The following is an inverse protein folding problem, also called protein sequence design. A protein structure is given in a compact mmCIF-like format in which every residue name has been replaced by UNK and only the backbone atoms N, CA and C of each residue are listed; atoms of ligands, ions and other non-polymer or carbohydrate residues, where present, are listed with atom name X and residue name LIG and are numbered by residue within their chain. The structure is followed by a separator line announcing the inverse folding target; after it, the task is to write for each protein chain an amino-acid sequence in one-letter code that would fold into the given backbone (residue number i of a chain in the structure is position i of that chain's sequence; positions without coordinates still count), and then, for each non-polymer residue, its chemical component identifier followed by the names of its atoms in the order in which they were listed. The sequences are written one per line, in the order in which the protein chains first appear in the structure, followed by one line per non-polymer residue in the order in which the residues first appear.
data_IF_524809571229
#
_entry.id   IF_524809571229
#
_cell.length_a   1.000
_cell.length_b   1.000
_cell.length_c   1.000
_cell.angle_alpha   90.00
_cell.angle_beta   90.00
_cell.angle_gamma   90.00
#
_symmetry.space_group_name_H-M   'P 1'
#
loop_
_entity.id
_entity.type
_entity.pdbx_description
1 polymer ?
#
# COMPACT_ATOMS: atom_id res chain seq x y z
N UNK A 1 42.13 -19.58 1.27
CA UNK A 1 41.15 -18.65 1.16
C UNK A 1 39.81 -19.59 0.80
N UNK A 2 38.82 -19.60 1.48
CA UNK A 2 37.89 -20.06 1.26
C UNK A 2 37.01 -18.46 0.81
N UNK A 3 36.80 -18.62 -0.33
CA UNK A 3 35.70 -17.74 -1.02
C UNK A 3 34.31 -17.39 -0.20
N UNK A 4 34.05 -16.45 0.75
CA UNK A 4 32.92 -15.84 1.89
C UNK A 4 32.09 -15.75 0.21
N UNK A 5 31.21 -16.40 -0.25
CA UNK A 5 30.04 -15.62 -0.70
C UNK A 5 29.23 -14.71 -0.15
N UNK A 6 29.65 -12.94 -1.09
CA UNK A 6 28.74 -12.10 0.23
C UNK A 6 27.10 -12.21 -0.05
N UNK A 7 26.73 -12.98 -1.55
CA UNK A 7 25.27 -12.60 -1.93
C UNK A 7 24.28 -13.44 -0.90
N UNK A 8 23.64 -12.85 -0.22
CA UNK A 8 22.51 -13.58 1.10
C UNK A 8 21.23 -14.00 0.01
N UNK A 9 21.03 -15.05 0.25
CA UNK A 9 19.36 -15.49 -0.55
C UNK A 9 18.41 -15.12 0.25
N UNK A 10 17.06 -14.62 -0.21
CA UNK A 10 16.44 -14.18 0.04
C UNK A 10 15.57 -14.07 1.62
N UNK A 11 15.86 -15.23 1.99
CA UNK A 11 15.27 -15.86 3.50
C UNK A 11 16.61 -15.72 4.28
N UNK A 12 17.76 -14.99 4.10
CA UNK A 12 18.79 -15.21 5.05
C UNK A 12 19.47 -13.46 5.42
N UNK A 13 19.70 -13.14 6.25
CA UNK A 13 20.25 -12.11 6.92
C UNK A 13 21.36 -12.33 7.61
N UNK A 14 22.22 -10.97 8.33
CA UNK A 14 22.80 -11.21 9.14
C UNK A 14 22.38 -10.32 10.52
N UNK A 15 22.84 -11.37 11.90
CA UNK A 15 22.03 -10.74 13.07
C UNK A 15 23.03 -10.07 13.75
N UNK A 16 22.94 -9.32 14.37
CA UNK A 16 23.38 -8.12 15.62
C UNK A 16 24.52 -9.04 15.78
N UNK A 17 24.80 -10.40 16.24
CA UNK A 17 26.49 -11.12 16.60
C UNK A 17 26.99 -11.26 15.02
N UNK A 18 26.70 -10.39 13.54
CA UNK A 18 27.13 -10.96 12.66
C UNK A 18 27.20 -12.27 12.10
N UNK A 19 26.16 -13.13 12.68
CA UNK A 19 26.06 -14.87 12.42
C UNK A 19 24.88 -14.60 11.06
N UNK A 20 24.93 -15.66 10.27
CA UNK A 20 24.26 -15.82 9.03
C UNK A 20 22.93 -16.66 9.44
N UNK A 21 22.02 -16.36 9.78
CA UNK A 21 20.92 -16.84 10.13
C UNK A 21 19.69 -17.15 9.07
N UNK A 22 18.90 -17.83 8.92
CA UNK A 22 17.86 -17.35 7.96
C UNK A 22 16.71 -17.44 8.43
N UNK A 23 15.89 -16.81 7.83
CA UNK A 23 14.11 -17.21 8.76
C UNK A 23 13.30 -17.88 9.10
N UNK A 24 14.07 -19.62 8.77
CA UNK A 24 13.03 -20.50 9.00
C UNK A 24 13.55 -20.77 10.41
N UNK A 25 14.69 -20.49 10.65
CA UNK A 25 15.05 -20.20 12.47
C UNK A 25 14.52 -19.86 13.64
N UNK A 26 13.86 -19.50 13.32
CA UNK A 26 12.73 -18.94 13.91
C UNK A 26 11.40 -19.83 14.31
N UNK A 27 11.57 -20.82 14.27
CA UNK A 27 10.85 -22.57 14.03
C UNK A 27 11.74 -23.52 15.01
N UNK A 28 13.48 -23.37 15.02
CA UNK A 28 14.36 -24.54 14.82
C UNK A 28 14.60 -23.84 16.38
N UNK A 29 14.56 -22.86 17.31
CA UNK A 29 15.17 -22.49 18.41
C UNK A 29 14.79 -21.50 19.50
N UNK A 30 13.09 -22.24 20.01
CA UNK A 30 12.20 -21.75 20.42
C UNK A 30 11.79 -22.46 21.80
N UNK A 31 12.83 -22.19 22.13
CA UNK A 31 12.65 -23.06 24.07
C UNK A 31 12.01 -21.93 24.87
N UNK A 32 12.14 -20.47 24.77
CA UNK A 32 11.03 -19.54 24.86
C UNK A 32 9.84 -19.13 24.76
N UNK A 33 9.63 -19.68 23.21
CA UNK A 33 8.38 -19.30 22.59
C UNK A 33 7.46 -20.60 23.08
N UNK A 34 7.95 -21.56 23.25
CA UNK A 34 7.32 -23.16 23.66
C UNK A 34 7.30 -22.85 25.54
N UNK A 35 7.91 -22.24 26.20
CA UNK A 35 7.82 -22.21 27.34
C UNK A 35 6.44 -20.75 27.57
N UNK A 36 6.72 -19.83 26.49
CA UNK A 36 5.57 -19.12 26.61
C UNK A 36 3.99 -19.31 26.26
N UNK A 37 3.96 -20.33 25.42
CA UNK A 37 2.86 -20.42 24.53
C UNK A 37 2.37 -22.11 26.28
N UNK A 38 3.84 -22.40 26.35
CA UNK A 38 3.05 -23.86 27.54
C UNK A 38 2.42 -22.54 28.71
N UNK A 39 3.45 -21.94 29.02
CA UNK A 39 2.31 -20.75 30.31
C UNK A 39 1.21 -20.33 30.38
N UNK A 40 0.90 -19.43 28.51
CA UNK A 40 -0.29 -19.44 28.28
C UNK A 40 -1.04 -20.17 28.23
N UNK A 41 -1.22 -21.60 27.80
CA UNK A 41 -1.94 -22.44 27.51
C UNK A 41 -2.45 -23.39 29.15
N UNK A 42 -1.51 -23.08 30.41
CA UNK A 42 -1.71 -23.47 31.65
C UNK A 42 -2.36 -22.78 32.26
N UNK A 43 -2.74 -21.32 31.97
CA UNK A 43 -3.54 -20.52 32.03
C UNK A 43 -2.70 -19.75 33.71
N UNK A 44 -1.37 -19.77 33.62
CA UNK A 44 -0.38 -19.02 34.26
C UNK A 44 0.13 -17.89 33.55
N UNK A 45 0.38 -17.09 34.70
CA UNK A 45 0.90 -15.13 34.05
C UNK A 45 2.44 -15.62 33.87
N UNK A 46 2.50 -14.99 32.88
CA UNK A 46 3.89 -14.91 32.19
C UNK A 46 4.32 -13.66 32.48
N UNK A 47 5.74 -13.83 33.45
CA UNK A 47 5.98 -12.62 33.68
C UNK A 47 6.79 -11.66 32.87
N UNK A 48 6.68 -10.19 33.37
CA UNK A 48 6.99 -9.02 32.44
C UNK A 48 8.41 -8.96 31.84
N UNK A 49 9.27 -9.50 32.26
CA UNK A 49 10.52 -9.57 31.20
C UNK A 49 10.67 -10.41 30.43
N UNK A 50 9.64 -11.87 30.76
CA UNK A 50 9.62 -12.65 29.47
C UNK A 50 9.07 -12.16 28.88
N UNK A 51 8.15 -11.80 28.76
CA UNK A 51 7.68 -10.74 27.90
C UNK A 51 7.72 -9.56 26.55
N UNK A 52 8.73 -9.51 27.54
CA UNK A 52 9.58 -8.23 26.90
C UNK A 52 10.74 -9.01 26.11
N UNK A 53 11.40 -10.00 26.56
CA UNK A 53 12.55 -10.64 25.80
C UNK A 53 11.74 -11.45 24.46
N UNK A 54 10.34 -12.06 24.92
CA UNK A 54 9.71 -12.74 23.46
C UNK A 54 9.37 -11.73 22.42
N UNK A 55 8.69 -10.25 23.03
CA UNK A 55 8.40 -9.06 21.89
C UNK A 55 10.03 -9.15 21.21
N UNK A 56 10.91 -8.61 21.85
CA UNK A 56 12.61 -8.50 21.02
C UNK A 56 12.55 -9.27 20.33
N UNK A 57 12.19 -10.80 20.63
CA UNK A 57 12.94 -11.81 19.41
C UNK A 57 11.57 -11.88 18.50
N UNK A 58 10.52 -12.11 19.02
CA UNK A 58 9.55 -11.71 17.57
C UNK A 58 9.78 -10.14 16.41
N UNK A 59 9.99 -9.37 17.46
CA UNK A 59 10.85 -7.89 16.27
C UNK A 59 11.89 -9.03 15.33
N UNK A 60 12.83 -8.95 16.12
CA UNK A 60 13.77 -9.55 15.71
C UNK A 60 13.59 -10.39 14.03
N UNK A 61 12.73 -11.54 14.75
CA UNK A 61 12.50 -12.57 13.69
C UNK A 61 11.18 -12.15 12.36
N UNK A 62 10.67 -11.18 12.68
CA UNK A 62 9.69 -10.56 11.73
C UNK A 62 10.00 -9.77 10.44
N UNK A 63 10.95 -10.81 9.52
CA UNK A 63 11.41 -10.25 8.43
C UNK A 63 10.99 -10.79 7.02
N UNK A 64 10.82 -9.88 6.08
CA UNK A 64 9.94 -10.25 4.72
C UNK A 64 11.01 -10.70 3.85
N UNK A 65 10.60 -11.71 2.95
CA UNK A 65 11.76 -12.31 2.49
C UNK A 65 12.11 -11.22 1.38
N UNK A 66 13.53 -10.55 1.02
CA UNK A 66 13.22 -9.73 -0.11
C UNK A 66 14.92 -10.19 -1.35
N UNK A 67 14.54 -9.84 -1.94
CA UNK A 67 16.00 -10.37 -3.40
C UNK A 67 17.15 -9.31 -2.64
N UNK A 68 18.18 -10.16 -2.64
CA UNK A 68 19.63 -9.49 -1.56
C UNK A 68 19.56 -10.42 -0.22
N UNK A 69 18.44 -10.50 0.26
CA UNK A 69 18.49 -10.76 1.92
C UNK A 69 17.33 -10.43 2.52
N UNK A 70 16.74 -10.98 3.92
CA UNK A 70 15.59 -11.00 4.39
C UNK A 70 15.38 -9.29 5.32
N UNK A 71 15.03 -8.43 4.88
CA UNK A 71 14.37 -7.19 5.97
C UNK A 71 13.69 -7.34 6.78
N UNK A 72 14.11 -6.59 8.08
CA UNK A 72 13.27 -6.07 9.03
C UNK A 72 11.85 -5.48 8.57
N UNK A 73 10.89 -5.98 9.08
CA UNK A 73 9.56 -5.26 9.33
C UNK A 73 9.59 -4.53 10.22
N UNK A 74 9.61 -3.15 10.49
CA UNK A 74 9.11 -2.31 11.68
C UNK A 74 7.53 -2.69 11.78
N UNK A 75 7.36 -2.91 13.42
CA UNK A 75 5.98 -2.82 13.47
C UNK A 75 4.99 -2.33 13.04
N UNK A 76 5.45 -0.87 13.27
CA UNK A 76 4.80 -0.14 12.69
C UNK A 76 4.03 -0.03 11.65
N UNK A 77 4.58 -0.71 10.57
CA UNK A 77 4.30 -0.71 9.19
C UNK A 77 2.87 -1.92 9.55
N UNK A 78 3.27 -3.01 9.88
CA UNK A 78 2.32 -3.91 10.21
C UNK A 78 1.17 -3.04 10.67
N UNK A 79 1.29 -2.29 11.81
CA UNK A 79 -0.16 -1.87 12.56
C UNK A 79 -0.93 -1.00 11.49
N UNK A 80 0.21 0.00 10.62
CA UNK A 80 -0.58 0.69 9.48
C UNK A 80 -1.66 -0.19 8.92
N UNK A 81 -0.96 -0.91 8.22
CA UNK A 81 -1.78 -2.02 7.21
C UNK A 81 -2.73 -2.95 8.08
N UNK A 82 -2.80 -3.53 9.10
CA UNK A 82 -3.54 -3.71 9.95
C UNK A 82 -5.36 -2.31 10.09
N UNK A 83 -4.85 -1.63 10.89
CA UNK A 83 -5.51 -0.75 11.21
C UNK A 83 -5.91 0.33 10.37
N UNK A 84 -5.50 0.60 9.52
CA UNK A 84 -6.31 1.91 8.31
C UNK A 84 -7.15 0.91 7.35
N UNK A 85 -7.07 -0.44 7.23
CA UNK A 85 -8.25 -0.84 6.80
C UNK A 85 -9.54 -1.05 7.66
N UNK A 86 -9.01 -1.74 8.65
CA UNK A 86 -10.34 -1.78 9.92
C UNK A 86 -11.13 -0.32 10.24
N UNK A 87 -10.19 0.95 10.39
CA UNK A 87 -10.86 2.26 10.16
C UNK A 87 -11.60 2.46 9.26
N UNK A 88 -11.45 2.23 7.73
CA UNK A 88 -12.00 2.07 6.49
C UNK A 88 -13.35 1.61 6.56
N UNK A 89 -13.15 0.42 6.97
CA UNK A 89 -14.53 -0.39 7.04
C UNK A 89 -15.58 -0.14 7.84
N UNK A 90 -15.05 0.51 9.20
CA UNK A 90 -15.98 0.91 10.25
C UNK A 90 -16.59 2.39 9.84
N UNK A 91 -15.97 2.75 8.97
CA UNK A 91 -16.16 3.96 8.37
C UNK A 91 -17.48 3.79 7.98
N UNK A 92 -18.25 2.81 7.09
CA UNK A 92 -18.74 2.64 6.25
C UNK A 92 -20.21 2.59 6.55
N UNK A 93 -19.98 2.32 8.24
CA UNK A 93 -21.27 1.72 8.92
C UNK A 93 -22.14 2.72 9.17
N UNK A 94 -21.98 4.54 9.37
CA UNK A 94 -22.72 5.23 9.61
C UNK A 94 -21.88 6.59 9.66
N UNK A 95 -22.69 7.97 9.14
CA UNK A 95 -22.10 9.06 9.01
C UNK A 95 -20.92 9.53 9.85
N UNK A 96 -21.83 9.25 11.38
CA UNK A 96 -21.01 9.52 12.33
C UNK A 96 -19.59 8.64 12.96
N UNK A 97 -19.62 7.39 12.42
CA UNK A 97 -18.69 6.45 12.43
C UNK A 97 -17.55 6.63 11.67
N UNK A 98 -18.06 7.51 9.91
CA UNK A 98 -16.72 8.63 9.39
C UNK A 98 -16.35 9.68 9.91
N UNK A 99 -17.04 10.35 10.54
CA UNK A 99 -16.26 11.47 11.31
C UNK A 99 -15.35 11.17 12.19
N UNK A 100 -15.70 9.80 13.27
CA UNK A 100 -14.90 9.38 14.22
C UNK A 100 -13.64 8.86 13.45
N UNK A 101 -13.52 7.77 12.55
CA UNK A 101 -12.97 7.19 11.90
C UNK A 101 -11.85 8.20 11.43
N UNK A 102 -12.08 9.16 10.83
CA UNK A 102 -10.98 10.62 10.51
C UNK A 102 -10.40 11.15 11.36
N UNK A 103 -11.44 11.26 12.71
CA UNK A 103 -10.53 12.18 13.87
C UNK A 103 -9.89 11.46 14.39
N UNK A 104 -10.10 9.50 14.84
CA UNK A 104 -9.33 9.00 15.26
C UNK A 104 -7.99 8.37 14.65
N UNK A 105 -8.04 8.19 13.23
CA UNK A 105 -6.99 7.88 12.44
C UNK A 105 -5.92 9.54 12.07
N UNK A 106 -6.80 10.46 12.38
CA UNK A 106 -5.82 11.84 12.14
C UNK A 106 -4.69 11.60 13.47
N UNK A 107 -5.97 11.01 14.78
CA UNK A 107 -5.01 11.52 15.65
C UNK A 107 -3.84 10.55 16.50
N UNK A 108 -4.63 9.27 15.91
CA UNK A 108 -3.54 8.19 15.61
C UNK A 108 -1.92 8.29 14.95
N UNK A 109 -2.66 8.69 14.14
CA UNK A 109 -0.91 8.96 12.93
C UNK A 109 -0.42 10.16 13.56
N UNK A 110 -0.87 11.55 14.25
CA UNK A 110 -0.09 12.56 15.13
C UNK A 110 0.32 11.80 16.00
N UNK A 111 0.06 10.66 17.11
CA UNK A 111 0.08 9.96 18.10
C UNK A 111 1.57 9.30 17.83
N UNK A 112 1.66 8.70 16.59
CA UNK A 112 2.59 7.46 16.17
C UNK A 112 3.37 8.48 15.44
N UNK A 113 3.59 9.95 15.10
CA UNK A 113 4.25 10.22 14.51
C UNK A 113 5.19 11.10 15.56
N UNK A 114 4.26 11.59 17.01
CA UNK A 114 5.14 12.01 17.59
C UNK A 114 5.89 11.28 18.64
N UNK A 115 5.53 9.77 18.83
CA UNK A 115 6.33 8.64 19.51
C UNK A 115 7.33 8.21 18.41
N UNK A 116 7.13 8.53 17.25
CA UNK A 116 8.00 7.52 16.28
C UNK A 116 9.32 8.93 15.38
N UNK A 117 9.13 10.09 15.46
CA UNK A 117 9.86 11.03 15.59
C UNK A 117 11.23 10.68 16.43
N UNK A 118 10.86 10.42 17.78
CA UNK A 118 11.94 10.49 19.02
C UNK A 118 12.94 8.86 18.46
N UNK A 119 11.97 8.42 17.84
CA UNK A 119 12.66 6.75 18.02
C UNK A 119 13.77 6.57 16.02
N UNK A 120 13.06 6.96 15.31
CA UNK A 120 14.02 6.81 13.97
C UNK A 120 13.48 8.24 13.18
N UNK A 121 14.31 8.70 12.41
CA UNK A 121 13.94 9.92 11.26
C UNK A 121 13.90 8.86 10.36
N UNK A 122 12.22 8.40 10.07
CA UNK A 122 12.13 7.63 8.81
C UNK A 122 10.30 7.93 9.00
N UNK A 123 10.01 8.03 7.82
CA UNK A 123 9.16 8.75 6.66
C UNK A 123 7.53 8.05 6.90
N UNK A 124 7.51 8.09 8.39
CA UNK A 124 5.96 6.74 8.39
C UNK A 124 4.58 7.40 7.43
N UNK A 125 5.11 8.65 7.23
CA UNK A 125 3.58 9.23 7.07
C UNK A 125 3.27 8.70 5.44
N UNK A 126 4.81 8.31 4.24
CA UNK A 126 4.37 8.15 3.21
C UNK A 126 4.04 6.50 3.11
N UNK A 127 4.65 5.87 4.22
CA UNK A 127 4.26 4.14 4.15
C UNK A 127 2.54 4.06 4.88
N UNK A 128 1.97 5.11 5.41
CA UNK A 128 0.76 5.13 5.73
C UNK A 128 -0.08 5.28 3.97
N UNK A 129 0.43 6.38 3.65
CA UNK A 129 -0.24 6.94 2.35
C UNK A 129 -0.46 6.12 1.00
N UNK A 130 0.48 5.03 1.29
CA UNK A 130 0.78 3.91 -0.07
C UNK A 130 -0.22 2.79 0.51
N UNK A 131 -0.35 2.86 1.41
CA UNK A 131 -1.46 1.96 1.88
C UNK A 131 -2.59 1.98 2.01
N UNK A 132 -3.00 3.24 2.44
CA UNK A 132 -4.30 3.96 2.27
C UNK A 132 -4.82 3.82 1.10
N UNK A 133 -4.16 3.99 -0.12
CA UNK A 133 -3.96 4.57 -1.80
C UNK A 133 -4.23 3.16 -2.51
N UNK A 134 -3.73 1.91 -1.96
CA UNK A 134 -4.12 0.50 -2.56
C UNK A 134 -4.92 0.48 -2.13
N UNK A 135 -5.80 0.60 -0.79
CA UNK A 135 -6.82 -0.06 0.02
C UNK A 135 -8.54 0.62 -0.91
N UNK A 136 -8.14 2.28 -1.14
CA UNK A 136 -8.90 3.19 -1.96
C UNK A 136 -9.53 2.87 -3.11
N UNK A 137 -8.38 2.00 -4.03
CA UNK A 137 -8.10 1.33 -5.33
C UNK A 137 -8.94 -0.06 -5.47
N UNK A 138 -8.34 -0.94 -4.43
CA UNK A 138 -9.29 -1.77 -3.91
C UNK A 138 -10.76 -1.68 -4.32
N UNK A 139 -11.41 -0.95 -3.03
CA UNK A 139 -12.50 -0.73 -2.75
C UNK A 139 -13.39 -0.13 -4.00
N UNK A 140 -12.32 0.70 -4.90
CA UNK A 140 -12.71 1.47 -5.67
C UNK A 140 -13.38 0.56 -6.68
N UNK A 141 -12.36 -0.77 -7.23
CA UNK A 141 -12.77 -1.72 -8.26
C UNK A 141 -13.89 -2.60 -8.05
N UNK A 142 -13.89 -2.97 -6.80
CA UNK A 142 -14.90 -4.59 -5.71
C UNK A 142 -16.07 -3.77 -5.80
N UNK A 143 -16.51 -2.16 -5.18
CA UNK A 143 -17.21 -1.79 -4.88
C UNK A 143 -18.14 -0.78 -6.02
N UNK A 144 -17.50 0.44 -6.39
CA UNK A 144 -17.84 1.18 -6.62
C UNK A 144 -18.37 0.82 -8.20
N UNK A 145 -17.11 0.23 -8.84
CA UNK A 145 -17.53 -0.09 -10.24
C UNK A 145 -18.73 -0.65 -10.89
N UNK A 146 -18.80 -2.04 -10.07
CA UNK A 146 -20.06 -2.37 -10.28
C UNK A 146 -21.59 -2.62 -9.78
N UNK A 147 -21.05 -1.66 -8.47
CA UNK A 147 -22.77 -0.69 -8.26
C UNK A 147 -22.93 0.39 -9.39
N UNK A 148 -21.81 0.88 -10.08
CA UNK A 148 -22.16 2.26 -10.93
C UNK A 148 -22.43 1.58 -12.14
N UNK A 149 -22.33 0.67 -12.32
CA UNK A 149 -22.21 0.14 -13.66
C UNK A 149 -24.25 -0.51 -14.19
N UNK A 150 -24.23 -0.77 -12.69
CA UNK A 150 -25.77 -1.02 -12.11
C UNK A 150 -26.59 -0.09 -12.25
N UNK A 151 -26.53 0.66 -11.59
CA UNK A 151 -27.45 2.72 -11.33
C UNK A 151 -27.38 3.10 -12.50
N UNK A 152 -26.42 2.89 -13.73
CA UNK A 152 -26.40 3.71 -15.07
C UNK A 152 -27.26 3.15 -15.54
N UNK A 153 -27.66 1.43 -15.56
CA UNK A 153 -28.72 0.86 -16.35
C UNK A 153 -29.87 1.42 -16.14
N UNK A 154 -30.21 2.17 -14.87
CA UNK A 154 -31.30 2.60 -14.47
C UNK A 154 -31.54 4.09 -14.49
N UNK A 155 -30.47 5.04 -14.59
CA UNK A 155 -30.38 6.18 -14.65
C UNK A 155 -29.69 7.01 -15.76
N UNK A 156 -29.98 8.24 -15.80
CA UNK A 156 -29.28 8.93 -17.00
C UNK A 156 -27.96 9.51 -16.60
N UNK A 157 -27.38 9.27 -15.60
CA UNK A 157 -26.23 9.99 -15.30
C UNK A 157 -24.80 9.29 -15.72
N UNK A 158 -24.68 8.91 -16.74
CA UNK A 158 -23.68 8.47 -17.50
C UNK A 158 -22.19 9.71 -17.56
N UNK A 159 -23.12 10.66 -17.61
CA UNK A 159 -21.38 12.22 -17.53
C UNK A 159 -20.85 12.12 -16.33
N UNK A 160 -21.75 11.86 -15.23
CA UNK A 160 -20.70 12.06 -13.77
C UNK A 160 -19.99 10.50 -13.66
N UNK A 161 -20.11 9.65 -14.37
CA UNK A 161 -19.49 8.34 -13.96
C UNK A 161 -18.17 8.88 -15.16
N UNK A 162 -18.34 8.96 -16.45
CA UNK A 162 -17.34 9.50 -17.06
C UNK A 162 -16.16 10.85 -16.75
N UNK A 163 -17.17 11.60 -16.07
CA UNK A 163 -16.26 12.59 -15.38
C UNK A 163 -15.27 12.20 -14.40
N UNK A 164 -16.08 11.28 -13.11
CA UNK A 164 -15.30 10.71 -12.13
C UNK A 164 -13.79 10.05 -12.51
N UNK A 165 -14.26 9.05 -13.57
CA UNK A 165 -13.51 8.32 -14.25
C UNK A 165 -12.20 8.96 -15.00
N UNK A 166 -12.25 10.08 -15.48
CA UNK A 166 -11.42 11.21 -15.80
C UNK A 166 -10.46 11.97 -14.98
N UNK A 167 -11.39 12.10 -13.83
CA UNK A 167 -10.77 12.95 -12.64
C UNK A 167 -9.91 12.13 -11.78
N UNK A 168 -9.86 10.54 -11.92
CA UNK A 168 -9.35 9.88 -11.54
C UNK A 168 -8.43 9.59 -12.27
N UNK A 169 -8.28 9.32 -13.16
CA UNK A 169 -6.87 9.35 -14.02
C UNK A 169 -5.92 10.62 -13.82
N UNK A 170 -6.48 11.67 -14.20
CA UNK A 170 -6.04 13.17 -13.58
C UNK A 170 -5.53 12.62 -12.27
N UNK A 171 -6.01 13.11 -11.28
CA UNK A 171 -5.08 12.40 -10.01
C UNK A 171 -4.19 11.45 -9.57
N UNK A 172 -4.42 10.31 -10.56
CA UNK A 172 -3.26 9.48 -10.18
C UNK A 172 -2.26 9.91 -11.10
N UNK A 173 -2.51 10.27 -12.44
CA UNK A 173 -1.02 10.87 -12.79
C UNK A 173 -0.13 12.02 -12.31
N UNK A 174 -1.11 12.87 -11.99
CA UNK A 174 -0.43 14.25 -11.18
C UNK A 174 -0.28 13.09 -9.35
N UNK A 175 -0.58 12.84 -9.15
CA UNK A 175 0.49 11.82 -7.85
C UNK A 175 1.22 11.45 -8.01
N UNK A 176 1.53 10.45 -9.26
CA UNK A 176 2.61 9.99 -9.78
C UNK A 176 3.71 11.04 -10.03
N UNK A 177 3.30 12.05 -11.05
CA UNK A 177 4.43 13.17 -11.26
C UNK A 177 4.74 13.82 -10.52
N UNK A 178 4.12 14.19 -9.51
CA UNK A 178 4.36 15.00 -8.22
C UNK A 178 5.21 13.91 -7.35
N UNK A 179 5.20 12.72 -7.06
CA UNK A 179 6.27 11.73 -6.51
C UNK A 179 7.27 11.65 -7.18
N UNK A 180 7.14 11.30 -8.43
CA UNK A 180 8.09 11.34 -9.15
C UNK A 180 9.75 12.76 -9.35
N UNK A 181 8.88 13.66 -9.53
CA UNK A 181 9.41 15.02 -9.43
C UNK A 181 10.41 15.59 -7.83
N UNK A 182 9.66 14.67 -7.12
CA UNK A 182 9.93 14.92 -5.64
C UNK A 182 11.25 14.25 -5.37
N UNK A 183 11.60 12.84 -5.83
CA UNK A 183 12.64 11.99 -5.69
C UNK A 183 13.67 12.06 -6.61
N UNK A 184 13.19 11.70 -8.24
CA UNK A 184 14.17 11.95 -9.11
C UNK A 184 14.61 13.37 -9.35
N UNK A 185 15.46 14.07 -10.31
CA UNK A 185 16.28 15.17 -10.58
C UNK A 185 15.24 15.33 -11.63
N UNK A 186 14.13 16.53 -10.99
CA UNK A 186 13.64 17.08 -12.38
C UNK A 186 14.02 17.84 -13.18
N UNK A 187 13.29 17.88 -14.14
CA UNK A 187 13.62 18.68 -15.72
C UNK A 187 11.96 19.89 -15.94
N UNK A 188 12.63 20.97 -15.94
CA UNK A 188 11.69 21.73 -16.52
C UNK A 188 11.58 21.67 -17.70
N UNK A 189 9.87 21.18 -17.92
CA UNK A 189 9.89 21.36 -19.61
C UNK A 189 9.32 22.01 -20.49
N UNK A 190 8.16 23.09 -18.94
CA UNK A 190 7.49 24.53 -19.89
C UNK A 190 7.10 24.91 -18.45
N UNK A 191 8.05 26.80 -18.39
CA UNK A 191 7.82 26.90 -17.37
C UNK A 191 6.95 26.50 -15.87
N UNK A 192 6.11 25.77 -16.05
CA UNK A 192 5.24 25.45 -14.13
C UNK A 192 5.13 23.34 -14.68
N UNK A 193 5.63 22.89 -15.68
CA UNK A 193 5.50 21.75 -16.03
C UNK A 193 6.77 20.87 -15.71
N UNK A 194 6.94 20.58 -14.06
CA UNK A 194 8.16 19.72 -14.36
C UNK A 194 8.20 18.05 -14.58
N UNK A 195 9.40 17.56 -14.72
CA UNK A 195 9.19 16.17 -15.11
C UNK A 195 10.45 15.66 -14.59
N UNK A 196 10.64 14.40 -14.53
CA UNK A 196 11.57 13.89 -13.74
C UNK A 196 12.05 13.38 -14.86
N UNK A 197 13.79 13.66 -14.91
CA UNK A 197 14.66 12.81 -15.83
C UNK A 197 15.80 11.84 -15.63
N UNK A 198 16.17 11.84 -14.20
CA UNK A 198 16.91 11.15 -13.55
C UNK A 198 16.81 10.50 -12.20
N UNK A 199 16.51 9.06 -12.26
CA UNK A 199 15.89 8.58 -11.40
C UNK A 199 16.86 7.48 -10.73
N UNK A 200 18.38 7.63 -11.22
CA UNK A 200 19.80 6.39 -11.17
C UNK A 200 20.07 6.21 -9.58
N UNK A 201 19.64 7.13 -8.60
CA UNK A 201 19.97 6.83 -7.11
C UNK A 201 18.74 6.56 -6.25
N UNK A 202 18.10 6.01 -6.59
CA UNK A 202 16.23 5.84 -6.50
C UNK A 202 16.07 5.12 -5.57
N UNK A 203 17.20 3.78 -5.58
CA UNK A 203 17.45 2.76 -5.12
C UNK A 203 18.14 2.51 -3.67
N UNK A 204 19.28 3.55 -3.39
CA UNK A 204 19.62 4.05 -2.69
C UNK A 204 19.42 3.94 -1.21
N UNK A 205 18.45 4.18 -1.19
CA UNK A 205 17.50 4.67 0.33
C UNK A 205 16.25 3.68 -0.01
N UNK A 206 15.68 3.19 1.01
CA UNK A 206 14.62 2.30 1.10
C UNK A 206 13.09 3.15 0.60
N UNK A 207 13.14 4.19 1.39
CA UNK A 207 12.46 5.48 1.51
C UNK A 207 11.85 5.82 -0.04
N UNK A 208 13.09 6.52 -0.81
CA UNK A 208 12.93 6.76 -2.07
C UNK A 208 12.65 5.58 -2.90
N UNK A 209 13.09 4.19 -2.64
CA UNK A 209 12.53 3.42 -3.75
C UNK A 209 10.76 2.71 -2.87
N UNK A 210 10.90 2.88 -2.31
CA UNK A 210 9.08 2.80 -1.88
C UNK A 210 8.21 3.80 -2.54
N UNK A 211 9.08 5.18 -2.51
CA UNK A 211 7.99 6.03 -3.17
C UNK A 211 7.85 6.11 -4.69
N UNK A 212 9.06 5.87 -5.31
CA UNK A 212 9.37 5.35 -6.60
C UNK A 212 8.25 4.69 -6.88
N UNK A 213 8.38 3.31 -6.50
CA UNK A 213 7.20 1.86 -6.86
C UNK A 213 5.61 2.39 -5.84
N UNK A 214 5.93 3.20 -5.64
CA UNK A 214 4.14 3.92 -5.47
C UNK A 214 3.97 4.77 -6.56
N UNK A 215 4.57 5.40 -7.26
CA UNK A 215 4.72 6.37 -8.40
C UNK A 215 4.39 5.51 -9.85
N UNK A 216 5.12 4.62 -9.77
CA UNK A 216 5.14 3.44 -10.80
C UNK A 216 3.62 2.97 -10.81
N UNK A 217 3.06 2.64 -9.39
CA UNK A 217 1.76 1.75 -9.29
C UNK A 217 0.70 2.86 -9.59
N UNK A 218 1.18 4.17 -9.09
CA UNK A 218 -0.13 4.98 -9.58
C UNK A 218 -0.51 5.73 -10.96
N UNK A 219 0.78 5.51 -11.51
CA UNK A 219 0.75 5.39 -13.07
C UNK A 219 0.00 3.93 -13.71
N UNK A 220 0.46 2.97 -13.10
CA UNK A 220 -0.21 1.37 -13.64
C UNK A 220 -1.52 1.97 -13.55
N UNK A 221 -2.55 1.99 -12.42
CA UNK A 221 -3.78 2.49 -11.85
C UNK A 221 -4.14 3.35 -12.94
N UNK A 222 -3.31 4.54 -13.20
CA UNK A 222 -4.00 5.50 -14.63
C UNK A 222 -4.19 4.34 -15.51
N UNK A 223 -3.45 4.05 -16.09
CA UNK A 223 -3.31 3.20 -17.03
C UNK A 223 -4.47 2.35 -17.70
N UNK A 224 -4.87 1.36 -16.54
CA UNK A 224 -5.87 0.60 -16.48
C UNK A 224 -7.02 1.16 -16.57
N UNK A 225 -7.47 2.11 -15.63
CA UNK A 225 -8.75 3.02 -15.55
C UNK A 225 -8.48 3.81 -17.07
N UNK A 226 -7.78 4.03 -17.50
CA UNK A 226 -8.06 4.42 -19.46
C UNK A 226 -8.12 3.75 -19.83
N UNK A 227 -7.69 2.21 -20.15
CA UNK A 227 -8.44 0.96 -20.80
C UNK A 227 -10.13 0.64 -20.57
N UNK A 228 -10.17 1.11 -19.48
CA UNK A 228 -11.49 0.69 -18.74
C UNK A 228 -12.41 1.89 -19.80
N UNK A 229 -12.02 3.46 -19.40
CA UNK A 229 -12.67 4.18 -20.12
C UNK A 229 -12.61 4.05 -21.38
N UNK A 230 -11.91 3.47 -22.34
CA UNK A 230 -12.01 3.75 -23.74
C UNK A 230 -12.72 2.62 -24.00
N UNK A 231 -12.99 1.09 -23.22
CA UNK A 231 -14.09 -0.18 -23.17
C UNK A 231 -15.27 0.46 -22.92
N UNK A 232 -15.90 1.49 -22.15
CA UNK A 232 -16.97 2.04 -21.91
C UNK A 232 -17.65 3.21 -23.16
N UNK A 233 -16.39 3.19 -23.66
CA UNK A 233 -16.99 4.42 -24.54
C UNK A 233 -17.03 3.90 -26.14
N UNK A 234 -16.44 2.47 -26.12
CA UNK A 234 -16.85 1.96 -27.55
C UNK A 234 -18.46 1.05 -27.03
N UNK A 235 -17.96 0.60 -26.14
CA UNK A 235 -19.38 -0.29 -26.02
C UNK A 235 -20.21 0.26 -25.71
N UNK A 236 -20.92 1.68 -25.33
CA UNK A 236 -21.80 2.94 -25.49
C UNK A 236 -22.07 3.01 -26.57
N UNK A 237 -20.94 3.22 -27.87
CA UNK A 237 -20.93 3.62 -29.23
C UNK A 237 -21.35 2.46 -29.97
N UNK A 238 -20.93 1.42 -29.72
CA UNK A 238 -21.43 0.26 -29.95
C UNK A 238 -23.17 -0.41 -29.96
N UNK A 239 -23.59 0.32 -28.58
CA UNK A 239 -24.70 -0.02 -28.32
C UNK A 239 -25.86 1.03 -29.43
N UNK A 240 -25.21 2.16 -29.06
CA UNK A 240 -26.21 2.94 -29.70
C UNK A 240 -25.64 3.40 -31.85
N UNK A 241 -24.93 2.44 -32.15
CA UNK A 241 -24.99 1.88 -33.42
C UNK A 241 -25.88 0.70 -33.76
N UNK A 242 -26.11 0.22 -33.02
CA UNK A 242 -26.87 -1.42 -32.84
C UNK A 242 -28.24 -0.41 -32.69
N UNK A 243 -28.58 0.07 -31.62
CA UNK A 243 -30.24 0.44 -31.61
C UNK A 243 -30.25 0.97 -33.34
N UNK A 244 -29.41 2.10 -33.76
CA UNK A 244 -29.96 2.55 -35.29
C UNK A 244 -30.00 1.85 -36.29
N UNK A 245 -29.36 0.50 -36.17
CA UNK A 245 -29.70 -0.58 -37.44
C UNK A 245 -30.46 -1.23 -37.48
N UNK A 246 -31.49 -1.22 -36.05
CA UNK A 246 -32.93 -2.16 -35.86
C UNK A 246 -33.73 -1.08 -36.23
N UNK A 247 -33.40 0.39 -35.70
CA UNK A 247 -34.93 1.21 -36.24
C UNK A 247 -34.96 1.10 -37.56
N UNK A 248 -33.72 1.05 -38.73
CA UNK A 248 -33.17 0.80 -40.26
C UNK A 248 -34.30 -0.35 -40.90
N UNK A 249 -33.81 -1.36 -40.66
CA UNK A 249 -34.57 -2.43 -40.92
C UNK A 249 -35.93 -3.17 -40.54
N UNK A 250 -36.48 -1.93 -39.82
CA UNK A 250 -37.93 -2.27 -39.23
C UNK A 250 -38.50 -1.01 -40.04
N UNK A 251 -38.20 -0.10 -40.70
CA UNK A 251 -38.91 0.74 -42.07
C UNK A 251 -38.58 0.22 -43.35
#
# INVERSE_FOLDING_TARGET
MVFVNNNLCCCEYFDINQQRNHLLACCCNCEDLDESVDKLLMGQTVSPNLRQNFLQTLEDRLRIPWYGGARKVRPQLLLAVIIIPGCLLIATLNIYWTCISFIFTSFLLCYIHYYCESLSGTNFFVDCTIVIQITIFIIFEFNVVPFLELLIHENHNQTLYFLSMLFAIFAFTYSANLTLTTICHPFQLYKTILLPDDCSDVYQQFEYALSFVNAIFSLYVSIVLLVKLVYEVVRVQLNKRRERYAIINVT
#
